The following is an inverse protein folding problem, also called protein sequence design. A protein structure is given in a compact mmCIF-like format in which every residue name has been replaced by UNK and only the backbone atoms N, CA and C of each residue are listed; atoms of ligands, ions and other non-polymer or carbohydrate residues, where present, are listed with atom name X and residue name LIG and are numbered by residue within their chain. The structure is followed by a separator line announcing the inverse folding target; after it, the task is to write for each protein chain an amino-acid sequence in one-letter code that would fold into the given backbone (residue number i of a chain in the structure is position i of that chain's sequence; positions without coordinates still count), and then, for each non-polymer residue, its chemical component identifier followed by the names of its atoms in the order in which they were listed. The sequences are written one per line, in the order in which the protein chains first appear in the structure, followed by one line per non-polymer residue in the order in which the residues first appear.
data_IF_561976534624
#
_entry.id   IF_561976534624
#
_cell.length_a   1.000
_cell.length_b   1.000
_cell.length_c   1.000
_cell.angle_alpha   90.00
_cell.angle_beta   90.00
_cell.angle_gamma   90.00
#
_symmetry.space_group_name_H-M   'P 1'
#
loop_
_entity.id
_entity.type
_entity.pdbx_description
1 polymer ?
#
# COMPACT_ATOMS: atom_id res chain seq x y z
N UNK A 1 -8.37 18.33 -9.55
CA UNK A 1 -6.82 18.05 -9.32
C UNK A 1 -6.77 16.21 -9.40
N UNK A 2 -5.60 15.90 -9.89
CA UNK A 2 -5.44 15.00 -10.20
C UNK A 2 -4.82 13.80 -9.40
N UNK A 3 -5.25 14.04 -7.96
CA UNK A 3 -4.77 13.65 -6.79
C UNK A 3 -3.64 12.77 -6.64
N UNK A 4 -2.21 12.99 -7.47
CA UNK A 4 -1.09 12.75 -6.94
C UNK A 4 -0.16 13.41 -6.06
N UNK A 5 0.09 11.86 -5.37
CA UNK A 5 1.22 12.59 -4.30
C UNK A 5 2.57 11.88 -4.28
N UNK A 6 3.53 12.33 -3.70
CA UNK A 6 4.97 11.42 -3.92
C UNK A 6 5.48 11.34 -2.28
N UNK A 7 5.41 9.87 -1.98
CA UNK A 7 5.73 9.44 -0.52
C UNK A 7 6.69 9.19 -0.27
N UNK A 8 7.65 9.00 1.02
CA UNK A 8 9.04 8.76 1.00
C UNK A 8 8.67 7.54 1.67
N UNK A 9 8.87 6.44 1.00
CA UNK A 9 8.99 5.15 2.03
C UNK A 9 9.78 5.10 3.33
N UNK A 10 9.42 4.46 4.43
CA UNK A 10 10.17 3.95 5.73
C UNK A 10 9.60 2.93 6.26
N UNK A 11 11.00 1.92 6.80
CA UNK A 11 10.76 0.70 6.95
C UNK A 11 11.17 -0.10 5.80
N UNK A 12 11.44 -1.55 6.37
CA UNK A 12 11.70 -2.67 5.32
C UNK A 12 10.57 -3.44 5.22
N UNK A 13 9.30 -3.16 5.46
CA UNK A 13 8.23 -4.40 5.19
C UNK A 13 7.53 -4.87 4.03
N UNK A 14 8.09 -3.98 2.96
CA UNK A 14 7.95 -3.99 1.34
C UNK A 14 9.46 -4.19 0.81
N UNK A 15 10.27 -4.31 0.93
CA UNK A 15 11.49 -4.96 0.41
C UNK A 15 11.80 -6.20 0.66
N UNK A 16 12.10 -6.62 -1.05
CA UNK A 16 12.86 -6.03 -1.67
C UNK A 16 11.66 -5.05 -3.10
N UNK A 17 10.59 -5.30 -2.93
CA UNK A 17 9.96 -5.12 -3.96
C UNK A 17 9.58 -3.17 -4.06
N UNK A 18 9.47 -2.73 -2.84
CA UNK A 18 9.79 -1.16 -2.39
C UNK A 18 10.92 -0.93 -1.52
N UNK A 19 11.75 -0.92 -1.77
CA UNK A 19 13.27 -0.72 -0.82
C UNK A 19 12.87 0.45 0.26
N UNK A 20 13.85 0.18 1.47
CA UNK A 20 13.93 1.46 2.37
C UNK A 20 14.40 2.74 1.89
N UNK A 21 14.03 4.23 2.06
CA UNK A 21 14.43 5.28 1.54
C UNK A 21 13.78 5.89 0.10
N UNK A 22 13.40 4.84 -0.16
CA UNK A 22 13.00 5.33 -2.01
C UNK A 22 11.39 6.03 -1.90
N UNK A 23 11.22 7.03 -3.15
CA UNK A 23 10.04 7.50 -3.08
C UNK A 23 8.98 6.60 -3.91
N UNK A 24 7.37 6.79 -3.42
CA UNK A 24 6.75 6.22 -4.21
C UNK A 24 5.59 7.30 -5.11
N UNK A 25 5.03 7.54 -5.96
CA UNK A 25 3.79 7.83 -6.11
C UNK A 25 2.71 7.27 -6.20
N UNK A 26 2.05 7.87 -5.88
CA UNK A 26 0.49 7.28 -5.35
C UNK A 26 -1.05 8.66 -6.32
N UNK A 27 -2.27 7.73 -6.59
CA UNK A 27 -2.61 8.31 -7.21
C UNK A 27 -3.88 8.31 -6.74
N UNK A 28 -4.51 9.05 -5.88
CA UNK A 28 -6.49 8.74 -5.57
C UNK A 28 -6.75 8.48 -5.97
N UNK A 29 -7.44 8.97 -7.28
CA UNK A 29 -8.33 9.42 -8.43
C UNK A 29 -8.35 7.64 -9.15
N UNK A 30 -7.25 6.68 -8.75
CA UNK A 30 -7.79 5.40 -9.33
C UNK A 30 -8.65 4.50 -8.08
N UNK A 31 -8.87 5.17 -7.20
CA UNK A 31 -9.47 4.13 -6.07
C UNK A 31 -11.43 4.56 -6.64
N UNK A 32 -11.67 5.09 -7.49
CA UNK A 32 -12.69 5.19 -7.95
C UNK A 32 -13.13 3.73 -8.41
N UNK A 33 -11.75 3.17 -9.38
CA UNK A 33 -11.72 1.62 -9.84
C UNK A 33 -11.84 0.82 -9.12
N UNK A 34 -12.55 -0.71 -9.50
CA UNK A 34 -12.09 -1.63 -8.54
C UNK A 34 -10.40 -2.17 -8.54
N UNK A 35 -10.52 -2.44 -6.93
CA UNK A 35 -9.17 -2.69 -6.53
C UNK A 35 -8.86 -4.39 -6.54
N UNK A 36 -7.61 -5.02 -6.44
CA UNK A 36 -7.77 -6.07 -7.08
C UNK A 36 -6.05 -6.65 -6.51
N UNK A 37 -6.24 -7.94 -6.40
CA UNK A 37 -4.68 -8.80 -5.61
C UNK A 37 -3.66 -7.97 -6.72
N UNK A 38 -2.45 -7.92 -6.25
CA UNK A 38 -1.41 -7.91 -6.71
C UNK A 38 -0.92 -5.66 -6.76
N UNK A 39 -2.12 -5.29 -6.66
CA UNK A 39 -1.89 -4.11 -6.09
C UNK A 39 -1.71 -3.60 -5.10
N UNK A 40 -0.69 -2.31 -5.15
CA UNK A 40 -0.10 -1.46 -3.94
C UNK A 40 -0.63 -0.43 -3.42
N UNK A 41 -0.97 -0.86 -2.60
CA UNK A 41 -1.86 1.04 -1.83
C UNK A 41 -1.18 1.40 -0.83
N UNK A 42 -1.61 2.86 -0.58
CA UNK A 42 -1.43 3.57 0.63
C UNK A 42 -2.44 3.48 1.72
N UNK A 43 -2.35 3.10 2.53
CA UNK A 43 -3.42 2.71 3.31
C UNK A 43 -3.34 3.54 5.11
N UNK A 44 -4.13 3.74 5.42
CA UNK A 44 -4.28 4.91 6.36
C UNK A 44 -4.49 3.75 7.86
N UNK A 45 -4.01 3.63 8.99
CA UNK A 45 -4.35 2.27 9.41
C UNK A 45 -3.96 2.68 10.96
N UNK A 46 -5.52 2.12 11.27
CA UNK A 46 -5.56 2.95 12.54
C UNK A 46 -4.33 2.89 13.85
N UNK A 47 -3.49 1.69 13.59
CA UNK A 47 -2.24 1.80 14.26
C UNK A 47 -1.24 1.71 13.69
N UNK A 48 -1.09 1.31 12.61
CA UNK A 48 0.52 1.94 12.30
C UNK A 48 0.76 3.10 11.09
N UNK A 49 -0.72 4.13 11.33
CA UNK A 49 -0.36 4.82 10.57
C UNK A 49 -0.59 4.63 8.70
N UNK A 50 0.31 5.65 8.40
CA UNK A 50 -0.18 5.60 6.48
C UNK A 50 1.11 4.62 6.61
N UNK A 51 0.59 3.47 5.90
CA UNK A 51 1.28 2.35 5.28
C UNK A 51 1.30 2.11 4.17
N UNK A 52 2.18 1.55 3.10
CA UNK A 52 1.92 0.73 1.88
C UNK A 52 2.11 -0.64 2.09
N UNK A 53 1.18 -1.14 1.56
CA UNK A 53 1.48 -2.45 1.18
C UNK A 53 0.78 -3.20 0.12
N UNK A 54 0.36 -4.82 -0.53
CA UNK A 54 0.08 -5.42 -1.78
C UNK A 54 -0.84 -5.96 -1.12
N UNK A 55 -2.17 -5.77 -1.92
CA UNK A 55 -3.40 -6.72 -1.69
C UNK A 55 -3.59 -7.63 -2.00
N UNK A 56 -3.33 -8.35 -1.09
CA UNK A 56 -3.31 -10.10 -0.79
C UNK A 56 -4.38 -10.47 -1.85
N UNK A 57 -5.64 -10.05 -1.18
CA UNK A 57 -7.17 -10.25 -1.76
C UNK A 57 -8.13 -9.40 -0.96
N UNK A 58 -9.28 -8.94 -2.11
CA UNK A 58 -10.73 -8.43 -1.67
C UNK A 58 -11.55 -9.23 -1.09
N UNK A 59 -12.06 -9.46 -0.03
CA UNK A 59 -13.31 -10.54 0.12
C UNK A 59 -14.41 -10.23 -0.19
N UNK A 60 -15.53 -10.91 -0.06
CA UNK A 60 -16.84 -10.59 -0.17
C UNK A 60 -17.58 -9.70 0.08
N UNK A 61 -16.96 -8.83 1.34
CA UNK A 61 -17.79 -7.55 1.71
C UNK A 61 -16.52 -6.56 1.34
N UNK A 62 -15.95 -6.68 0.27
CA UNK A 62 -15.10 -5.62 -0.36
C UNK A 62 -14.42 -5.08 0.80
N UNK A 63 -13.86 -5.88 1.77
CA UNK A 63 -12.68 -5.48 2.57
C UNK A 63 -11.02 -6.36 1.86
N UNK A 64 -10.14 -5.12 2.54
CA UNK A 64 -9.04 -5.05 1.77
C UNK A 64 -7.82 -5.72 2.79
N UNK A 65 -7.67 -7.04 1.80
CA UNK A 65 -6.90 -7.90 3.10
C UNK A 65 -5.08 -7.58 1.70
N UNK A 66 -4.12 -7.31 3.26
CA UNK A 66 -3.01 -6.69 2.31
C UNK A 66 -1.35 -6.92 3.27
N UNK A 67 -0.25 -7.47 2.55
CA UNK A 67 0.62 -7.73 2.95
C UNK A 67 1.78 -7.06 2.74
N UNK A 68 2.96 -7.20 3.61
CA UNK A 68 3.86 -7.12 3.07
C UNK A 68 5.05 -7.70 2.01
N UNK A 69 6.16 -7.45 1.30
CA UNK A 69 6.58 -8.40 0.35
C UNK A 69 7.93 -8.77 1.54
N UNK A 70 8.19 -8.35 2.44
CA UNK A 70 9.09 -8.80 3.27
C UNK A 70 8.73 -9.67 4.22
N UNK A 71 9.35 -11.00 4.35
CA UNK A 71 8.85 -12.66 5.29
C UNK A 71 8.88 -11.68 6.65
N UNK A 72 9.77 -10.60 6.80
CA UNK A 72 9.46 -10.05 8.69
C UNK A 72 8.61 -9.01 8.83
N UNK A 73 7.73 -8.82 7.49
CA UNK A 73 6.15 -8.04 7.57
C UNK A 73 5.42 -8.51 8.48
N UNK A 74 4.95 -7.89 9.29
CA UNK A 74 3.61 -8.39 9.86
C UNK A 74 2.20 -9.21 9.21
N UNK A 75 1.86 -10.13 9.38
CA UNK A 75 1.13 -11.12 9.16
C UNK A 75 -0.20 -10.59 8.70
N UNK A 76 -0.89 -10.82 7.46
CA UNK A 76 -1.89 -10.62 7.34
C UNK A 76 -3.15 -10.47 7.85
N UNK A 77 -3.46 -11.64 9.16
CA UNK A 77 -4.09 -11.73 9.88
C UNK A 77 -3.94 -10.85 11.19
N UNK A 78 -3.20 -10.77 11.42
CA UNK A 78 -2.70 -9.77 12.82
C UNK A 78 -2.71 -8.06 11.55
N UNK A 79 -2.47 -7.86 10.73
CA UNK A 79 -2.56 -6.33 9.80
C UNK A 79 -4.04 -6.30 10.38
N UNK A 80 -4.66 -7.34 9.84
CA UNK A 80 -6.64 -6.69 9.57
C UNK A 80 -6.62 -6.26 8.03
N UNK A 81 -8.00 -6.17 7.81
CA UNK A 81 -8.60 -5.96 6.34
C UNK A 81 -8.53 -3.83 6.81
N UNK A 82 -8.25 -3.32 5.79
CA UNK A 82 -8.68 -2.40 5.41
C UNK A 82 -9.88 -2.27 4.89
N UNK A 83 -10.98 -0.92 5.00
CA UNK A 83 -12.26 -0.61 4.17
C UNK A 83 -11.23 0.05 2.85
N UNK A 84 -12.01 0.58 2.07
CA UNK A 84 -12.44 1.69 0.94
C UNK A 84 -11.75 2.98 1.49
N UNK A 85 -12.45 3.83 2.45
CA UNK A 85 -12.06 5.18 2.88
C UNK A 85 -10.61 5.22 3.50
N UNK A 86 -10.38 4.14 3.90
CA UNK A 86 -8.58 4.15 4.47
C UNK A 86 -7.88 4.26 3.19
N UNK A 87 -7.97 3.55 2.09
CA UNK A 87 -7.11 3.89 1.15
C UNK A 87 -7.21 5.32 0.34
N UNK A 88 -5.88 6.02 0.64
CA UNK A 88 -5.20 7.21 -0.01
C UNK A 88 -4.89 7.33 -1.17
N UNK A 89 -4.95 6.04 -1.75
CA UNK A 89 -4.20 6.05 -3.20
C UNK A 89 -3.60 4.85 -3.89
N UNK A 90 -3.68 4.85 -4.77
CA UNK A 90 -2.92 3.60 -5.83
C UNK A 90 -1.49 3.86 -6.00
N UNK A 91 -0.22 2.96 -5.75
CA UNK A 91 1.17 3.57 -6.30
C UNK A 91 0.84 3.24 -7.89
N UNK A 92 1.76 3.59 -8.33
CA UNK A 92 1.57 4.41 -9.73
C UNK A 92 3.00 4.16 -9.88
N UNK A 93 3.66 4.22 -9.50
CA UNK A 93 5.64 4.30 -9.38
C UNK A 93 6.11 4.22 -8.31
N UNK A 94 7.35 3.70 -8.51
CA UNK A 94 8.53 3.79 -7.29
C UNK A 94 9.87 4.14 -8.22
N UNK A 95 10.31 5.14 -7.35
CA UNK A 95 11.71 5.83 -7.39
C UNK A 95 12.39 5.18 -6.80
N UNK A 96 13.56 4.00 -7.17
CA UNK A 96 14.54 3.47 -6.47
C UNK A 96 15.65 4.41 -6.07
N UNK A 97 15.97 4.27 -4.82
CA UNK A 97 17.55 5.17 -4.66
C UNK A 97 18.31 4.80 -5.50
N UNK A 98 19.40 5.16 -6.28
CA UNK A 98 20.19 4.98 -7.22
C UNK A 98 21.54 4.13 -6.24
N UNK A 99 21.45 3.45 -6.34
CA UNK A 99 22.87 2.44 -5.76
C UNK A 99 23.71 3.09 -6.54
#
# INVERSE_FOLDING_TARGET
MLGLKIWKVKGHSMAPVIPQGCFILAAKWLNFMPIKPGQRLLIDHPEYGIIVKTVAVVDHNGLIWSKGENAASVPVEVLGPANKTQVLGRVIRIFKPNN
#
